data_IF_876308353156
#
_entry.id   IF_876308353156
#
_cell.length_a   1.000
_cell.length_b   1.000
_cell.length_c   1.000
_cell.angle_alpha   90.00
_cell.angle_beta   90.00
_cell.angle_gamma   90.00
#
_symmetry.space_group_name_H-M   'P 1'
#
loop_
_entity.id
_entity.type
_entity.pdbx_description
1 polymer ?
#
# COMPACT_ATOMS: atom_id res chain seq x y z
N UNK A 1 17.96 7.58 53.45
CA UNK A 1 17.55 8.55 52.67
C UNK A 1 17.73 8.48 51.06
N UNK A 2 19.37 8.26 50.68
CA UNK A 2 19.55 8.63 49.27
C UNK A 2 19.02 7.59 48.38
N UNK A 3 19.30 6.66 49.07
CA UNK A 3 18.90 5.13 47.96
C UNK A 3 17.01 4.84 48.12
N UNK A 4 16.23 5.41 48.74
CA UNK A 4 15.43 5.44 48.66
C UNK A 4 14.79 6.57 47.36
N UNK A 5 15.38 7.72 47.77
CA UNK A 5 15.17 8.85 46.29
C UNK A 5 15.85 8.53 44.93
N UNK A 6 17.06 7.53 45.31
CA UNK A 6 17.58 7.06 43.53
C UNK A 6 16.67 5.89 43.44
N UNK A 7 15.76 4.77 44.40
CA UNK A 7 15.02 3.95 43.87
C UNK A 7 13.52 4.67 43.61
N UNK A 8 13.16 5.68 44.18
CA UNK A 8 11.75 6.32 43.46
C UNK A 8 12.46 6.99 42.29
N UNK A 9 13.49 7.49 41.99
CA UNK A 9 14.02 8.24 40.63
C UNK A 9 13.73 7.22 39.23
N UNK A 10 14.09 6.35 39.73
CA UNK A 10 14.34 4.98 38.96
C UNK A 10 12.83 5.05 38.73
N UNK A 11 11.96 4.70 39.39
CA UNK A 11 10.73 3.78 39.21
C UNK A 11 9.94 4.96 38.44
N UNK A 12 10.14 6.26 39.22
CA UNK A 12 9.87 7.18 38.38
C UNK A 12 10.05 7.70 36.54
N UNK A 13 10.81 7.48 36.57
CA UNK A 13 11.69 7.29 35.00
C UNK A 13 11.14 5.76 34.26
N UNK A 14 11.26 4.88 35.00
CA UNK A 14 10.93 3.63 34.34
C UNK A 14 8.92 3.83 34.42
N UNK A 15 8.58 4.46 35.26
CA UNK A 15 6.83 4.96 35.18
C UNK A 15 7.02 5.95 33.85
N UNK A 16 7.52 6.47 33.48
CA UNK A 16 7.40 7.63 32.42
C UNK A 16 7.55 6.66 30.81
N UNK A 17 8.91 6.22 31.13
CA UNK A 17 9.19 4.98 29.85
C UNK A 17 8.07 4.19 29.29
N UNK A 18 7.42 3.98 30.60
CA UNK A 18 5.99 2.66 30.50
C UNK A 18 5.30 3.62 29.95
N UNK A 19 4.90 4.82 30.15
CA UNK A 19 3.50 5.55 30.00
C UNK A 19 3.97 6.02 28.99
N UNK A 20 5.03 6.22 28.14
CA UNK A 20 5.35 6.58 27.07
C UNK A 20 4.93 5.27 26.13
N UNK A 21 5.10 3.95 26.33
CA UNK A 21 4.62 2.81 26.07
C UNK A 21 3.20 2.23 25.70
N UNK A 22 2.00 2.86 26.93
CA UNK A 22 0.85 2.56 27.14
C UNK A 22 0.13 3.42 26.62
N UNK A 23 0.35 4.43 26.37
CA UNK A 23 -0.30 5.98 25.53
C UNK A 23 0.17 5.85 24.48
N UNK A 24 0.51 4.62 23.67
CA UNK A 24 1.12 4.36 22.41
C UNK A 24 -0.13 4.17 20.99
N UNK A 25 -0.53 5.91 20.49
CA UNK A 25 -1.62 5.99 19.58
C UNK A 25 -1.66 4.41 18.86
N UNK A 26 -2.34 3.38 18.65
CA UNK A 26 -2.74 2.47 17.99
C UNK A 26 -2.73 2.64 16.45
N UNK A 27 -2.45 3.53 15.91
CA UNK A 27 -2.52 3.66 14.54
C UNK A 27 -0.80 3.73 13.86
N UNK A 28 -0.81 2.97 12.95
CA UNK A 28 0.25 2.38 12.43
C UNK A 28 0.39 4.24 11.10
N UNK A 29 -0.26 4.66 10.81
CA UNK A 29 -0.29 6.02 10.11
C UNK A 29 1.12 6.74 10.55
N UNK A 30 0.49 7.38 12.00
CA UNK A 30 1.34 7.93 12.76
C UNK A 30 2.82 7.76 13.17
N UNK A 31 2.90 6.04 13.17
CA UNK A 31 4.33 5.93 13.29
C UNK A 31 5.23 5.83 11.93
N UNK A 32 4.22 5.10 10.84
CA UNK A 32 5.10 5.65 9.48
C UNK A 32 4.99 6.95 8.98
N UNK A 33 4.56 8.28 9.29
CA UNK A 33 5.09 9.35 9.14
C UNK A 33 5.97 9.47 9.80
N UNK A 34 6.23 9.29 11.13
CA UNK A 34 7.05 9.93 12.08
C UNK A 34 8.65 8.82 11.17
N UNK A 35 8.04 7.64 10.95
CA UNK A 35 9.49 7.39 10.22
C UNK A 35 10.01 7.89 8.90
N UNK A 36 8.84 8.37 8.05
CA UNK A 36 9.29 9.41 6.89
C UNK A 36 10.21 10.85 7.69
N UNK A 37 9.72 10.78 8.75
CA UNK A 37 10.17 12.18 9.56
C UNK A 37 11.50 12.50 10.00
N UNK A 38 12.25 11.23 10.30
CA UNK A 38 12.98 10.65 10.11
C UNK A 38 14.22 10.27 9.15
N UNK A 39 13.50 10.29 7.67
CA UNK A 39 14.64 9.94 6.73
C UNK A 39 14.98 11.10 6.84
N UNK A 40 16.34 10.42 5.16
CA UNK A 40 16.74 12.11 4.67
C UNK A 40 15.59 12.73 3.64
N UNK A 41 15.89 14.01 3.82
CA UNK A 41 14.99 14.56 2.58
C UNK A 41 15.40 13.88 0.96
N UNK A 42 16.72 14.11 1.16
CA UNK A 42 17.37 13.06 -0.10
C UNK A 42 16.60 11.71 -0.48
N UNK A 43 16.49 11.50 0.26
CA UNK A 43 15.54 9.65 0.05
C UNK A 43 14.86 9.51 -0.76
N UNK A 44 13.99 10.80 -0.34
CA UNK A 44 12.88 10.66 -1.91
C UNK A 44 13.50 10.77 -2.91
N UNK A 45 14.38 11.80 -3.03
CA UNK A 45 15.34 11.56 -4.21
C UNK A 45 15.84 10.86 -4.64
N UNK A 46 16.37 10.06 -3.95
CA UNK A 46 17.65 9.04 -4.38
C UNK A 46 16.59 7.63 -4.33
N UNK A 47 15.17 7.67 -4.23
CA UNK A 47 14.64 5.81 -3.77
C UNK A 47 14.44 5.11 -5.12
N UNK A 48 14.75 6.16 -6.55
CA UNK A 48 15.10 5.11 -7.57
C UNK A 48 16.01 4.32 -7.48
N UNK A 49 17.33 4.74 -7.32
CA UNK A 49 18.56 3.51 -6.94
C UNK A 49 18.23 2.85 -6.16
N UNK A 50 17.45 3.28 -4.87
CA UNK A 50 17.42 1.59 -4.02
C UNK A 50 16.26 0.58 -4.55
N UNK A 51 15.56 0.98 -5.90
CA UNK A 51 14.58 0.31 -6.18
C UNK A 51 14.86 -0.91 -7.04
N UNK A 52 16.85 -1.39 -7.44
CA UNK A 52 17.02 -2.24 -8.23
C UNK A 52 18.29 -3.18 -7.21
N UNK A 53 17.99 -2.57 -5.86
CA UNK A 53 19.03 -3.14 -4.70
C UNK A 53 17.86 -4.76 -4.48
N UNK A 54 18.68 -6.03 -5.02
CA UNK A 54 18.01 -6.99 -4.73
C UNK A 54 18.67 -8.02 -3.71
N UNK A 55 20.06 -7.97 -4.08
CA UNK A 55 20.84 -8.31 -2.82
C UNK A 55 21.93 -7.55 -2.45
N UNK A 56 22.92 -8.34 -1.63
CA UNK A 56 23.61 -7.41 -0.78
C UNK A 56 24.87 -6.88 -1.09
N UNK A 57 25.09 -7.74 -2.50
CA UNK A 57 26.11 -6.94 -3.30
C UNK A 57 26.02 -5.66 -4.48
N UNK A 58 24.21 -5.36 -4.79
CA UNK A 58 23.68 -4.44 -5.20
C UNK A 58 23.81 -2.60 -4.32
N UNK A 59 24.54 -2.92 -3.66
CA UNK A 59 24.70 -1.58 -2.72
C UNK A 59 25.92 -1.15 -2.71
N UNK A 60 27.09 -2.32 -4.05
CA UNK A 60 27.97 -1.60 -4.14
C UNK A 60 27.75 -1.04 -5.48
N UNK A 61 26.67 -0.99 -6.19
CA UNK A 61 26.63 -0.14 -7.35
C UNK A 61 26.04 1.24 -7.01
N UNK A 62 25.48 1.30 -5.75
CA UNK A 62 24.98 2.59 -5.50
C UNK A 62 25.79 4.15 -5.03
N UNK A 63 25.50 4.62 -5.60
CA UNK A 63 26.16 6.24 -5.65
C UNK A 63 26.97 6.51 -4.42
N UNK A 64 28.22 7.61 -4.08
CA UNK A 64 28.89 8.05 -2.50
C UNK A 64 27.73 7.71 -1.85
N UNK A 65 26.76 8.87 -2.30
CA UNK A 65 25.65 10.00 -1.40
C UNK A 65 25.21 8.97 -1.16
N UNK A 66 24.24 7.83 -1.84
CA UNK A 66 22.95 7.18 -1.50
C UNK A 66 24.16 5.86 -0.08
N UNK A 67 24.66 5.15 -0.26
CA UNK A 67 25.64 4.74 0.32
C UNK A 67 25.94 5.18 1.93
N UNK A 68 26.03 6.65 1.53
CA UNK A 68 26.42 7.52 2.99
C UNK A 68 24.79 7.41 3.80
N UNK A 69 23.76 7.39 2.77
CA UNK A 69 22.69 7.59 3.68
C UNK A 69 22.22 6.07 4.38
N UNK A 70 22.89 5.20 3.75
CA UNK A 70 22.88 3.78 4.71
C UNK A 70 23.76 3.78 5.86
N UNK A 71 24.71 4.55 6.39
CA UNK A 71 25.08 4.38 7.60
C UNK A 71 24.82 6.00 8.50
N UNK A 72 23.75 6.47 7.78
CA UNK A 72 23.19 7.67 8.55
C UNK A 72 22.53 6.87 10.22
N UNK A 73 23.39 7.78 11.29
CA UNK A 73 22.84 7.56 12.58
C UNK A 73 21.36 7.50 12.88
N UNK A 74 20.46 8.59 11.86
CA UNK A 74 19.36 8.48 12.02
C UNK A 74 18.78 7.08 11.70
N UNK A 75 18.74 6.48 10.99
CA UNK A 75 18.14 5.61 10.26
C UNK A 75 17.37 4.29 11.51
N UNK A 76 18.23 4.51 12.34
CA UNK A 76 17.92 3.84 14.11
C UNK A 76 16.58 4.20 14.26
N UNK A 77 16.15 5.65 14.78
CA UNK A 77 14.61 6.14 14.88
C UNK A 77 14.10 5.65 13.99
N UNK A 78 13.98 5.64 12.74
CA UNK A 78 13.51 5.58 11.49
C UNK A 78 12.85 4.27 11.15
N UNK A 79 13.85 3.51 11.07
CA UNK A 79 13.65 1.82 11.59
C UNK A 79 12.89 1.08 13.00
N UNK A 80 12.90 2.25 14.29
CA UNK A 80 11.88 1.73 15.16
C UNK A 80 11.23 2.20 14.87
N UNK A 81 10.71 3.49 14.23
CA UNK A 81 9.28 3.73 13.85
C UNK A 81 8.55 3.02 12.85
N UNK A 82 9.06 2.68 12.30
CA UNK A 82 8.89 1.57 10.75
C UNK A 82 8.42 0.35 11.70
N UNK A 83 8.96 -0.49 12.67
CA UNK A 83 8.78 -1.67 13.36
C UNK A 83 7.66 -1.56 14.57
N UNK A 84 7.04 -0.23 15.25
CA UNK A 84 6.21 -0.01 15.91
C UNK A 84 4.62 0.06 14.99
N UNK A 85 5.28 0.93 13.95
CA UNK A 85 3.91 1.15 13.20
C UNK A 85 3.69 -0.31 12.52
N UNK A 86 4.43 -1.37 12.54
CA UNK A 86 4.26 -2.78 11.76
C UNK A 86 3.87 -3.68 12.89
N UNK A 87 3.38 -2.87 14.29
CA UNK A 87 3.07 -3.68 15.18
C UNK A 87 1.73 -2.94 15.63
N UNK A 88 1.19 -2.29 14.97
CA UNK A 88 -0.16 -1.68 15.22
C UNK A 88 -1.17 -2.37 14.84
N UNK A 89 -2.08 -2.72 15.08
CA UNK A 89 -3.48 -3.25 14.57
C UNK A 89 -4.44 -1.97 13.59
N UNK A 90 -3.97 -1.16 13.55
CA UNK A 90 -5.08 -0.08 13.04
C UNK A 90 -4.43 0.80 12.39
N UNK A 91 -4.91 1.37 10.79
CA UNK A 91 -3.72 2.33 10.02
C UNK A 91 -5.11 3.18 9.34
N UNK A 92 -5.19 4.29 9.96
CA UNK A 92 -5.85 5.12 9.76
C UNK A 92 -5.44 6.54 10.02
N UNK A 93 -5.68 7.20 9.01
CA UNK A 93 -4.94 8.63 9.19
C UNK A 93 -6.12 9.61 10.02
N UNK A 94 -7.47 9.54 9.35
CA UNK A 94 -8.69 10.29 9.92
C UNK A 94 -9.60 9.37 10.90
N UNK A 95 -9.86 8.93 11.87
CA UNK A 95 -10.85 7.91 12.86
C UNK A 95 -12.55 8.93 12.06
N UNK A 96 -12.87 10.06 12.04
CA UNK A 96 -13.60 11.02 11.48
C UNK A 96 -14.33 11.33 10.20
N UNK A 97 -13.17 11.34 9.96
CA UNK A 97 -13.57 12.05 7.70
C UNK A 97 -13.80 10.81 7.39
N UNK A 98 -14.79 10.40 6.67
CA UNK A 98 -15.05 9.36 6.02
C UNK A 98 -15.28 9.69 4.45
N UNK A 99 -14.74 11.15 4.23
CA UNK A 99 -14.83 11.33 2.98
C UNK A 99 -13.39 12.11 2.11
N UNK A 100 -12.00 11.94 3.12
CA UNK A 100 -11.18 12.09 2.69
C UNK A 100 -9.95 11.60 3.23
N UNK A 101 -9.75 10.44 2.61
CA UNK A 101 -8.01 9.85 3.65
C UNK A 101 -7.28 10.88 3.66
N UNK A 102 -6.49 11.36 4.78
CA UNK A 102 -4.95 12.13 4.66
C UNK A 102 -4.30 10.65 4.40
N UNK A 103 -3.55 11.00 3.22
CA UNK A 103 -2.85 9.55 2.84
C UNK A 103 -1.70 9.89 3.12
N UNK A 104 -0.23 8.66 3.38
CA UNK A 104 0.60 8.98 2.83
C UNK A 104 1.37 9.11 1.51
N UNK A 105 2.15 10.50 1.45
CA UNK A 105 2.27 11.00 0.13
C UNK A 105 2.95 9.96 -0.62
N UNK A 106 3.09 9.55 -1.80
CA UNK A 106 3.08 8.14 -2.47
C UNK A 106 4.68 7.63 -2.68
N UNK A 107 5.08 9.44 -3.05
CA UNK A 107 6.93 9.29 -3.20
C UNK A 107 7.51 9.62 -1.80
N UNK A 108 7.07 10.16 -0.80
CA UNK A 108 7.16 9.29 0.30
C UNK A 108 7.47 7.70 0.86
N UNK A 109 6.26 7.34 0.65
CA UNK A 109 6.08 5.60 1.06
C UNK A 109 7.37 5.46 -0.21
N UNK A 110 6.91 5.32 -1.55
CA UNK A 110 7.93 4.58 -2.05
C UNK A 110 9.07 4.98 -1.46
N UNK A 111 9.84 6.26 -1.14
CA UNK A 111 11.20 6.44 -0.41
C UNK A 111 11.54 5.77 1.06
N UNK A 112 10.80 5.38 1.30
CA UNK A 112 10.86 4.85 2.70
C UNK A 112 10.72 3.48 2.78
N UNK A 113 9.75 2.61 1.90
CA UNK A 113 10.22 1.36 1.85
C UNK A 113 11.09 0.89 1.41
N UNK A 114 11.44 1.24 0.03
CA UNK A 114 13.12 0.73 -0.73
C UNK A 114 14.02 1.16 0.10
N UNK A 115 13.88 2.29 0.67
CA UNK A 115 15.33 2.48 1.47
C UNK A 115 15.11 1.59 2.85
N UNK A 116 14.15 1.16 3.38
CA UNK A 116 14.07 0.31 4.65
C UNK A 116 14.83 -0.85 3.63
N UNK A 117 14.09 -1.74 2.45
CA UNK A 117 14.81 -2.77 2.20
C UNK A 117 16.31 -2.66 2.01
N UNK A 118 16.85 -1.45 1.63
CA UNK A 118 18.16 -1.27 1.08
C UNK A 118 19.07 -1.31 2.61
N UNK A 119 18.08 -0.75 3.75
CA UNK A 119 19.15 -0.59 5.17
C UNK A 119 18.61 -2.24 5.48
N UNK A 120 17.75 -3.26 4.95
CA UNK A 120 17.55 -4.15 5.32
C UNK A 120 18.86 -5.47 4.26
N UNK A 121 19.34 -5.12 3.10
CA UNK A 121 20.43 -5.85 2.47
C UNK A 121 21.47 -5.17 3.16
N UNK A 122 21.74 -3.51 3.96
CA UNK A 122 23.23 -3.31 4.11
C UNK A 122 23.17 -3.94 5.61
N UNK A 123 22.01 -4.36 6.37
CA UNK A 123 22.19 -5.14 8.10
C UNK A 123 22.41 -7.06 7.18
N UNK A 124 22.01 -7.27 6.43
CA UNK A 124 22.64 -8.47 5.94
C UNK A 124 23.94 -8.27 5.62
N UNK A 125 24.33 -7.53 4.76
CA UNK A 125 26.10 -7.40 4.34
C UNK A 125 27.06 -7.64 5.83
N UNK A 126 26.40 -6.72 6.30
CA UNK A 126 27.13 -6.88 8.14
C UNK A 126 26.60 -7.65 8.76
N UNK A 127 26.54 -8.70 8.54
CA UNK A 127 26.32 -10.24 8.83
C UNK A 127 25.18 -10.12 10.11
N UNK A 128 24.03 -9.49 9.61
CA UNK A 128 22.90 -9.19 10.40
C UNK A 128 21.53 -9.67 10.05
N UNK A 129 21.54 -11.17 9.28
CA UNK A 129 20.45 -11.59 8.54
C UNK A 129 19.05 -11.43 9.39
N UNK A 130 19.26 -11.62 11.10
CA UNK A 130 18.20 -11.68 11.97
C UNK A 130 17.29 -10.24 11.73
N UNK A 131 18.05 -8.83 11.70
CA UNK A 131 17.46 -7.95 11.79
C UNK A 131 17.39 -7.07 10.48
N UNK A 132 17.97 -8.01 9.51
CA UNK A 132 16.96 -7.93 7.82
C UNK A 132 15.90 -8.55 7.70
N UNK A 133 15.58 -9.69 8.08
CA UNK A 133 14.30 -10.42 8.28
C UNK A 133 13.31 -9.38 9.14
N UNK A 134 13.69 -8.94 10.27
CA UNK A 134 12.83 -8.13 11.09
C UNK A 134 12.37 -6.51 10.51
N UNK A 135 13.58 -6.34 9.80
CA UNK A 135 13.25 -4.88 8.71
C UNK A 135 12.30 -5.05 8.09
N UNK A 136 12.59 -6.41 7.18
CA UNK A 136 11.31 -6.92 6.07
C UNK A 136 10.37 -6.87 6.19
N UNK A 137 9.90 -7.98 7.70
CA UNK A 137 8.80 -8.29 7.60
C UNK A 137 7.84 -6.56 8.08
N UNK A 138 8.36 -5.97 8.64
CA UNK A 138 7.88 -4.69 9.21
C UNK A 138 7.43 -3.92 7.70
N UNK A 139 8.57 -4.04 6.58
CA UNK A 139 8.09 -3.62 5.41
C UNK A 139 7.22 -4.20 4.76
N UNK A 140 6.96 -5.61 4.66
CA UNK A 140 5.45 -6.45 4.34
C UNK A 140 4.44 -5.85 5.12
N UNK A 141 4.21 -5.56 6.76
CA UNK A 141 3.06 -4.95 7.28
C UNK A 141 3.21 -3.82 6.91
N UNK A 142 4.11 -3.12 6.40
CA UNK A 142 3.66 -1.19 6.25
C UNK A 142 2.73 -1.80 4.56
N UNK A 143 3.46 -2.63 3.78
CA UNK A 143 2.37 -2.95 2.62
C UNK A 143 0.85 -3.01 2.87
N UNK A 144 0.65 -3.93 3.93
CA UNK A 144 -0.43 -4.32 4.28
C UNK A 144 -1.53 -3.55 4.89
N UNK A 145 -0.52 -2.72 5.88
CA UNK A 145 -1.59 -1.23 5.89
C UNK A 145 -1.90 -0.30 5.28
N UNK A 146 -1.00 -0.20 4.00
CA UNK A 146 -1.59 0.74 2.52
C UNK A 146 -2.54 -0.10 2.20
N UNK A 147 -2.69 -1.26 1.64
CA UNK A 147 -3.74 -2.50 1.14
C UNK A 147 -5.55 -1.88 1.88
N UNK A 148 -5.06 -1.73 3.29
CA UNK A 148 -6.31 -1.35 4.20
C UNK A 148 -6.31 0.23 3.78
N UNK A 149 -6.18 1.15 3.78
CA UNK A 149 -6.41 2.19 3.21
C UNK A 149 -7.59 2.70 2.10
N UNK A 150 -7.95 1.87 1.46
CA UNK A 150 -9.20 1.65 0.73
C UNK A 150 -9.28 1.57 -0.32
N UNK A 151 -8.23 2.22 -1.42
CA UNK A 151 -8.75 2.15 -2.44
C UNK A 151 -8.10 1.33 -3.27
N UNK A 152 -8.32 1.14 -4.54
CA UNK A 152 -7.27 -0.08 -5.62
C UNK A 152 -6.39 0.45 -5.84
N UNK A 153 -5.82 1.04 -5.87
CA UNK A 153 -4.22 1.85 -6.17
C UNK A 153 -3.69 1.53 -5.09
N UNK A 154 -4.21 1.77 -3.74
CA UNK A 154 -3.54 1.66 -2.15
C UNK A 154 -3.08 0.15 -2.19
N UNK A 155 -4.18 -0.74 -2.36
CA UNK A 155 -4.06 -2.36 -2.90
C UNK A 155 -3.08 -2.38 -3.37
N UNK A 156 -3.05 -1.99 -4.85
CA UNK A 156 -1.82 -2.20 -5.79
C UNK A 156 -0.83 -1.92 -5.36
N UNK A 157 -0.30 -0.59 -4.60
CA UNK A 157 1.00 -0.66 -3.98
C UNK A 157 1.09 -1.03 -2.76
N UNK A 158 0.32 -1.48 -2.01
CA UNK A 158 0.39 -2.32 -0.74
C UNK A 158 1.18 -4.01 -1.04
N UNK A 159 0.25 -4.45 -1.65
CA UNK A 159 0.75 -5.42 -2.90
C UNK A 159 1.67 -5.73 -3.47
N UNK A 160 2.41 -4.45 -3.96
CA UNK A 160 3.45 -4.57 -4.39
C UNK A 160 4.91 -4.26 -3.84
N UNK A 161 4.43 -3.64 -2.56
CA UNK A 161 5.51 -3.78 -1.25
C UNK A 161 5.46 -5.25 -0.69
N UNK A 162 5.06 -5.41 -0.67
CA UNK A 162 5.00 -6.84 0.16
C UNK A 162 5.28 -8.01 -0.65
N UNK A 163 5.48 -8.16 -2.30
CA UNK A 163 5.83 -8.56 -3.12
C UNK A 163 7.25 -8.54 -3.29
N UNK A 164 8.16 -7.35 -3.12
CA UNK A 164 9.05 -6.98 -3.17
C UNK A 164 10.01 -7.16 -1.91
N UNK A 165 9.13 -7.03 -1.08
CA UNK A 165 9.66 -7.61 0.65
C UNK A 165 9.70 -9.08 0.76
N UNK A 166 8.97 -9.81 0.31
CA UNK A 166 8.96 -11.08 0.25
C UNK A 166 9.92 -12.09 -1.31
N UNK A 167 10.44 -11.20 -1.79
CA UNK A 167 11.74 -11.48 -2.57
C UNK A 167 12.85 -11.36 -2.21
N UNK A 168 13.03 -10.33 -1.38
CA UNK A 168 14.56 -10.18 -0.13
C UNK A 168 14.11 -11.02 0.80
N UNK A 169 13.29 -11.29 1.60
CA UNK A 169 13.32 -12.25 2.46
C UNK A 169 13.50 -13.69 2.49
N UNK A 170 12.98 -14.17 1.08
CA UNK A 170 13.53 -15.32 0.50
C UNK A 170 15.26 -15.47 -0.28
N UNK A 171 15.56 -14.45 -0.17
CA UNK A 171 17.04 -14.35 -0.59
C UNK A 171 17.84 -14.47 0.60
N UNK A 172 17.15 -13.43 1.65
CA UNK A 172 18.19 -13.55 3.05
C UNK A 172 17.56 -14.45 3.31
N UNK A 173 17.09 -15.71 3.43
CA UNK A 173 16.69 -17.15 3.64
C UNK A 173 17.63 -18.03 2.83
N UNK A 174 17.65 -18.41 2.17
CA UNK A 174 18.58 -19.11 0.56
C UNK A 174 19.88 -18.53 1.29
N UNK A 175 20.40 -17.44 1.16
CA UNK A 175 21.73 -16.96 1.64
C UNK A 175 22.60 -17.56 2.63
N UNK A 176 21.15 -17.01 3.52
CA UNK A 176 21.88 -17.26 5.05
C UNK A 176 20.89 -18.38 5.43
N UNK A 177 21.07 -20.05 5.21
CA UNK A 177 19.98 -21.06 5.87
C UNK A 177 20.17 -20.93 7.48
N UNK A 178 19.13 -20.95 7.93
CA UNK A 178 18.88 -21.34 9.57
C UNK A 178 17.42 -21.67 9.74
N UNK A 179 17.10 -22.66 10.38
CA UNK A 179 15.83 -23.11 11.11
C UNK A 179 14.67 -22.16 11.87
N UNK A 180 15.86 -21.45 12.62
CA UNK A 180 15.06 -20.37 13.58
C UNK A 180 14.56 -19.40 12.84
N UNK A 181 15.50 -18.49 11.60
CA UNK A 181 14.62 -17.89 10.97
C UNK A 181 13.71 -18.39 9.87
N UNK A 182 13.81 -19.24 9.20
CA UNK A 182 12.66 -19.78 8.75
C UNK A 182 11.37 -20.03 9.42
N UNK A 183 11.33 -20.57 10.53
CA UNK A 183 10.25 -20.16 11.49
C UNK A 183 9.45 -19.24 12.53
N UNK A 184 10.79 -18.34 12.07
CA UNK A 184 9.98 -16.89 12.52
C UNK A 184 9.23 -16.01 11.47
N UNK A 185 9.57 -16.51 10.05
CA UNK A 185 9.18 -15.98 8.86
C UNK A 185 7.77 -17.08 8.57
N UNK A 186 7.55 -18.16 8.40
CA UNK A 186 6.60 -18.84 9.00
C UNK A 186 6.04 -18.59 9.98
N UNK A 187 6.08 -18.37 11.27
CA UNK A 187 4.75 -17.86 12.09
C UNK A 187 4.31 -16.47 11.37
N UNK A 188 5.31 -15.88 11.25
CA UNK A 188 4.59 -14.32 10.78
C UNK A 188 3.52 -14.97 9.51
N UNK A 189 3.81 -15.23 8.37
CA UNK A 189 2.99 -15.62 7.08
C UNK A 189 2.10 -16.32 7.59
N UNK A 190 1.88 -17.62 8.74
CA UNK A 190 0.57 -18.34 9.04
C UNK A 190 -0.43 -17.35 10.07
N UNK A 191 -0.31 -16.01 9.89
CA UNK A 191 -1.40 -15.46 11.01
C UNK A 191 -1.72 -14.15 9.84
N UNK A 192 -1.49 -14.13 8.51
CA UNK A 192 -2.03 -13.54 7.64
C UNK A 192 -3.44 -14.27 7.17
N UNK A 193 -4.59 -12.88 6.94
CA UNK A 193 -5.63 -14.03 6.60
C UNK A 193 -5.90 -14.19 4.96
N UNK A 194 -6.34 -15.69 4.98
CA UNK A 194 -6.53 -16.08 3.63
C UNK A 194 -7.72 -15.83 3.03
N UNK A 195 -7.79 -15.04 1.55
CA UNK A 195 -6.73 -14.67 1.08
C UNK A 195 -5.84 -13.58 1.57
N UNK A 196 -4.56 -13.57 1.40
CA UNK A 196 -3.54 -12.07 2.20
C UNK A 196 -4.26 -10.68 2.35
N UNK A 197 -5.33 -10.66 0.78
CA UNK A 197 -5.87 -9.23 0.16
C UNK A 197 -6.78 -9.73 0.48
N UNK A 198 -7.85 -9.07 1.23
CA UNK A 198 -9.32 -8.30 1.25
C UNK A 198 -9.94 -7.58 -0.02
N UNK A 199 -9.37 -8.10 -1.35
CA UNK A 199 -10.12 -7.22 -2.54
C UNK A 199 -11.83 -7.48 -2.50
N UNK A 200 -13.07 -7.93 -1.25
CA UNK A 200 -13.99 -7.29 -1.79
C UNK A 200 -14.05 -6.20 -0.67
N UNK A 201 -13.25 -6.12 0.39
CA UNK A 201 -13.10 -4.59 1.04
C UNK A 201 -12.89 -3.42 0.24
N UNK A 202 -11.54 -3.78 -0.73
CA UNK A 202 -11.44 -2.60 -1.93
C UNK A 202 -12.58 -2.67 -2.32
N UNK A 203 -13.07 -3.31 -3.64
CA UNK A 203 -14.01 -3.25 -3.93
C UNK A 203 -15.52 -2.37 -3.76
N UNK A 204 -15.72 -2.81 -2.36
CA UNK A 204 -17.39 -2.23 -1.50
C UNK A 204 -16.50 -0.63 -1.83
N UNK A 205 -15.24 -0.10 -1.02
CA UNK A 205 -14.52 0.79 -0.81
C UNK A 205 -14.61 1.73 -2.21
N UNK A 206 -13.73 1.00 -3.49
CA UNK A 206 -13.74 1.61 -4.30
C UNK A 206 -15.13 2.59 -5.15
N UNK A 207 -16.19 0.97 -5.01
CA UNK A 207 -17.34 1.52 -5.10
C UNK A 207 -18.29 2.70 -4.81
N UNK A 208 -17.92 3.03 -2.96
CA UNK A 208 -18.02 4.04 -2.72
C UNK A 208 -17.77 5.16 -2.87
N UNK A 209 -16.13 5.25 -3.01
CA UNK A 209 -15.64 6.40 -3.50
C UNK A 209 -16.32 7.22 -5.02
N UNK A 210 -16.53 6.06 -5.85
CA UNK A 210 -16.35 6.04 -7.43
C UNK A 210 -17.78 6.72 -7.18
N UNK A 211 -18.38 6.33 -6.86
CA UNK A 211 -20.37 6.11 -7.32
C UNK A 211 -20.58 7.70 -6.58
N UNK A 212 -19.83 8.11 -5.64
CA UNK A 212 -19.88 9.24 -4.95
C UNK A 212 -19.27 10.71 -5.14
N UNK A 213 -18.05 10.05 -5.51
CA UNK A 213 -17.41 11.09 -6.50
C UNK A 213 -17.76 11.34 -8.12
N UNK A 214 -18.41 10.82 -9.02
CA UNK A 214 -19.31 10.02 -9.66
C UNK A 214 -20.42 11.68 -9.78
N UNK A 215 -21.52 11.42 -8.49
CA UNK A 215 -22.38 12.10 -7.89
C UNK A 215 -22.05 13.42 -7.79
N UNK A 216 -21.17 13.58 -7.15
CA UNK A 216 -20.54 14.90 -6.88
C UNK A 216 -20.32 15.83 -7.96
N UNK A 217 -19.24 14.94 -8.99
CA UNK A 217 -18.91 15.60 -10.04
C UNK A 217 -19.69 16.06 -11.06
N UNK A 218 -21.01 15.44 -11.25
CA UNK A 218 -22.44 15.32 -11.87
C UNK A 218 -23.04 17.04 -11.45
N UNK A 219 -22.60 17.40 -10.23
CA UNK A 219 -23.00 18.64 -9.92
C UNK A 219 -21.96 19.56 -9.47
N UNK A 220 -20.80 19.46 -9.65
CA UNK A 220 -19.48 20.45 -9.94
C UNK A 220 -18.65 19.99 -10.67
N UNK A 221 -18.65 19.97 -11.91
CA UNK A 221 -17.90 19.66 -13.07
C UNK A 221 -16.35 19.86 -12.92
N UNK A 222 -16.04 21.08 -12.04
CA UNK A 222 -14.84 21.13 -11.69
C UNK A 222 -13.98 19.88 -11.08
N UNK A 223 -15.02 18.82 -10.22
CA UNK A 223 -14.53 17.52 -9.70
C UNK A 223 -13.76 16.61 -10.96
N UNK A 224 -14.60 16.48 -11.94
CA UNK A 224 -14.23 15.33 -12.84
C UNK A 224 -12.29 15.98 -13.31
N UNK A 225 -12.09 17.22 -13.43
CA UNK A 225 -11.05 17.26 -13.43
C UNK A 225 -9.84 16.03 -12.69
N UNK A 226 -10.26 15.77 -11.25
CA UNK A 226 -10.12 15.16 -9.71
C UNK A 226 -10.37 13.71 -10.33
N UNK A 227 -11.08 13.15 -10.69
CA UNK A 227 -11.50 12.00 -10.32
C UNK A 227 -10.73 11.27 -11.98
N UNK A 228 -10.95 12.10 -13.06
CA UNK A 228 -9.68 11.54 -14.07
C UNK A 228 -8.44 10.98 -13.77
N UNK A 229 -7.47 11.31 -12.68
CA UNK A 229 -6.18 10.70 -12.86
C UNK A 229 -6.54 9.05 -12.49
N UNK A 230 -7.27 8.79 -12.84
CA UNK A 230 -7.01 7.18 -12.76
C UNK A 230 -6.70 6.03 -13.63
N UNK A 231 -6.13 6.51 -14.82
CA UNK A 231 -5.46 5.14 -15.32
C UNK A 231 -3.79 6.27 -16.17
N UNK A 232 -2.75 5.32 -15.50
CA UNK A 232 -1.18 5.19 -16.42
C UNK A 232 -1.65 4.82 -17.66
N UNK A 233 -2.03 3.33 -17.46
CA UNK A 233 -2.21 2.74 -18.56
C UNK A 233 -2.97 2.11 -19.63
N UNK A 234 -3.89 3.05 -19.16
CA UNK A 234 -4.98 2.55 -20.94
C UNK A 234 -6.03 3.68 -21.44
N UNK A 235 -4.90 4.63 -22.77
CA UNK A 235 -5.38 5.41 -23.72
C UNK A 235 -5.82 4.11 -24.88
N UNK A 236 -6.65 3.24 -24.93
CA UNK A 236 -7.06 2.64 -26.39
C UNK A 236 -7.71 4.18 -26.87
N UNK A 237 -7.71 3.95 -28.42
CA UNK A 237 -7.98 4.96 -29.27
C UNK A 237 -9.83 5.48 -28.89
N UNK A 238 -10.58 4.07 -28.31
CA UNK A 238 -12.07 4.25 -28.09
C UNK A 238 -12.09 5.30 -26.40
N UNK A 239 -10.68 4.86 -25.71
CA UNK A 239 -10.97 5.81 -24.61
C UNK A 239 -10.58 6.93 -24.90
N UNK A 240 -9.56 7.51 -25.72
CA UNK A 240 -9.60 8.63 -26.26
C UNK A 240 -10.62 9.64 -26.28
N UNK A 241 -11.99 9.26 -27.03
CA UNK A 241 -13.00 9.86 -27.56
C UNK A 241 -14.06 10.26 -25.83
N UNK A 242 -13.45 9.22 -25.41
CA UNK A 242 -14.61 9.15 -24.41
C UNK A 242 -14.19 10.38 -23.12
N UNK A 243 -12.75 10.55 -23.54
CA UNK A 243 -11.95 11.21 -22.51
C UNK A 243 -12.18 12.64 -23.03
N UNK A 244 -12.53 12.97 -24.60
CA UNK A 244 -13.26 14.36 -25.08
C UNK A 244 -14.87 14.54 -24.64
N UNK A 245 -15.45 14.04 -23.90
CA UNK A 245 -16.75 14.22 -23.47
C UNK A 245 -16.69 14.81 -22.02
N UNK A 246 -15.18 14.24 -21.45
CA UNK A 246 -15.13 14.83 -20.05
C UNK A 246 -13.98 15.50 -20.27
N UNK A 247 -13.50 16.69 -21.01
CA UNK A 247 -12.85 16.96 -21.09
C UNK A 247 -12.74 18.55 -20.18
N UNK A 248 -12.18 18.35 -19.25
CA UNK A 248 -11.92 19.87 -18.57
C UNK A 248 -12.39 21.14 -18.94
N UNK A 249 -12.41 21.14 -20.17
CA UNK A 249 -12.39 22.52 -21.01
C UNK A 249 -13.55 22.72 -21.92
N UNK A 250 -14.19 21.24 -21.80
CA UNK A 250 -15.38 21.25 -22.79
C UNK A 250 -16.75 20.54 -21.93
N UNK A 251 -17.08 21.42 -21.02
CA UNK A 251 -18.35 21.74 -19.70
C UNK A 251 -19.44 21.84 -20.61
N UNK A 252 -19.55 21.53 -21.95
CA UNK A 252 -20.79 21.61 -22.48
C UNK A 252 -21.32 20.09 -22.80
N UNK A 253 -20.01 19.24 -23.25
CA UNK A 253 -20.16 17.90 -23.29
C UNK A 253 -20.75 17.26 -22.55
N UNK A 254 -20.29 17.68 -20.81
CA UNK A 254 -20.28 16.63 -19.72
C UNK A 254 -22.04 17.25 -19.40
N UNK A 255 -22.11 18.19 -19.25
CA UNK A 255 -23.30 18.98 -19.06
C UNK A 255 -24.38 18.35 -19.92
N UNK A 256 -24.57 18.01 -21.36
CA UNK A 256 -25.66 17.32 -22.18
C UNK A 256 -25.52 16.06 -21.91
N UNK A 257 -24.35 15.25 -21.69
CA UNK A 257 -24.38 13.92 -20.81
C UNK A 257 -25.20 13.34 -19.39
N UNK A 258 -25.02 14.34 -18.66
CA UNK A 258 -25.53 14.75 -17.55
C UNK A 258 -27.03 14.99 -17.74
N UNK A 259 -27.45 15.65 -18.54
CA UNK A 259 -28.85 16.53 -18.73
C UNK A 259 -29.59 15.07 -19.65
N UNK A 260 -29.04 14.24 -20.43
CA UNK A 260 -29.68 13.21 -20.80
C UNK A 260 -30.01 11.83 -20.55
N UNK A 261 -29.67 12.07 -19.08
CA UNK A 261 -30.21 10.63 -18.02
C UNK A 261 -29.16 9.80 -18.68
N UNK A 262 -28.23 9.79 -19.13
CA UNK A 262 -27.35 8.80 -20.27
C UNK A 262 -26.01 8.42 -18.63
N UNK A 263 -26.01 9.82 -18.11
CA UNK A 263 -25.59 9.62 -16.72
C UNK A 263 -25.99 8.53 -15.37
N UNK A 264 -26.58 8.44 -15.33
CA UNK A 264 -27.81 7.91 -14.46
C UNK A 264 -27.97 6.91 -14.74
N UNK A 265 -28.11 6.47 -15.98
CA UNK A 265 -27.95 4.59 -16.15
C UNK A 265 -26.46 4.32 -16.29
N UNK A 266 -25.25 4.96 -16.75
CA UNK A 266 -24.58 4.86 -16.94
C UNK A 266 -23.54 4.19 -15.36
N UNK A 267 -24.23 5.73 -14.58
CA UNK A 267 -23.74 5.23 -12.74
C UNK A 267 -24.02 3.82 -12.23
N UNK A 268 -25.25 3.62 -12.77
CA UNK A 268 -26.58 2.32 -11.92
C UNK A 268 -25.70 1.34 -12.53
N UNK A 269 -25.20 1.39 -14.28
CA UNK A 269 -24.70 0.03 -14.29
C UNK A 269 -23.85 0.09 -13.82
N UNK A 270 -22.54 1.21 -13.53
CA UNK A 270 -21.08 0.64 -12.82
C UNK A 270 -21.42 0.14 -11.21
N UNK A 271 -22.52 0.90 -10.94
CA UNK A 271 -22.62 0.47 -9.15
C UNK A 271 -23.10 -1.10 -9.25
N UNK A 272 -23.64 -1.71 -10.37
CA UNK A 272 -24.35 -2.85 -10.03
C UNK A 272 -22.99 -4.02 -10.70
N UNK A 273 -22.10 -3.43 -11.91
CA UNK A 273 -21.34 -4.22 -11.78
C UNK A 273 -20.14 -4.31 -10.93
N UNK A 274 -19.96 -3.57 -10.30
CA UNK A 274 -19.09 -3.14 -8.74
C UNK A 274 -20.05 -4.06 -7.39
N UNK A 275 -21.33 -4.59 -7.66
CA UNK A 275 -21.75 -5.44 -6.90
C UNK A 275 -21.69 -6.97 -7.44
N UNK A 276 -21.46 -7.16 -8.71
CA UNK A 276 -21.36 -8.22 -9.07
C UNK A 276 -20.16 -8.87 -8.62
N UNK A 277 -19.13 -7.56 -8.72
CA UNK A 277 -17.51 -8.14 -8.50
C UNK A 277 -17.68 -8.53 -7.03
N UNK A 278 -18.08 -8.01 -5.93
CA UNK A 278 -17.99 -8.22 -4.68
C UNK A 278 -18.45 -9.47 -4.33
N UNK A 279 -19.57 -10.38 -4.83
CA UNK A 279 -20.17 -11.16 -4.49
C UNK A 279 -19.53 -12.40 -5.38
N UNK A 280 -18.55 -12.07 -6.24
CA UNK A 280 -17.66 -13.03 -6.72
C UNK A 280 -16.74 -14.16 -5.42
N UNK A 281 -17.10 -15.39 -5.59
CA UNK A 281 -16.11 -16.12 -4.94
C UNK A 281 -14.24 -16.12 -5.42
N UNK A 282 -13.29 -15.93 -4.47
CA UNK A 282 -12.37 -16.51 -5.35
C UNK A 282 -11.96 -17.50 -5.47
N UNK A 283 -12.62 -18.63 -4.73
CA UNK A 283 -12.45 -19.64 -5.05
C UNK A 283 -13.15 -20.27 -5.84
N UNK A 284 -13.79 -20.28 -6.18
CA UNK A 284 -14.96 -20.48 -7.42
C UNK A 284 -13.70 -21.20 -8.76
N UNK A 285 -13.54 -22.19 -9.29
CA UNK A 285 -12.92 -23.17 -10.15
C UNK A 285 -13.21 -22.34 -11.49
N UNK A 286 -14.36 -21.36 -11.58
CA UNK A 286 -14.89 -20.45 -12.60
C UNK A 286 -14.57 -19.15 -12.69
N UNK A 287 -13.94 -18.51 -11.56
CA UNK A 287 -13.76 -17.40 -10.84
C UNK A 287 -12.74 -15.92 -12.45
N UNK A 288 -11.71 -16.80 -13.05
CA UNK A 288 -11.06 -16.13 -14.04
C UNK A 288 -12.16 -15.78 -14.99
N UNK A 289 -12.78 -17.07 -15.36
CA UNK A 289 -13.73 -16.60 -16.32
C UNK A 289 -14.98 -15.72 -15.88
N UNK A 290 -15.74 -15.67 -14.94
CA UNK A 290 -16.52 -14.60 -14.12
C UNK A 290 -16.63 -13.69 -14.18
N UNK A 291 -14.81 -13.24 -13.77
CA UNK A 291 -14.36 -12.19 -13.57
C UNK A 291 -13.75 -11.01 -15.04
N UNK A 292 -13.71 -12.07 -16.00
CA UNK A 292 -13.41 -11.63 -16.98
C UNK A 292 -14.67 -11.10 -17.95
N UNK A 293 -16.12 -11.59 -17.53
CA UNK A 293 -16.92 -11.82 -18.27
C UNK A 293 -17.58 -10.41 -17.88
N UNK A 294 -17.35 -10.15 -16.27
CA UNK A 294 -17.64 -8.56 -15.63
C UNK A 294 -17.21 -7.38 -16.41
N UNK A 295 -15.72 -7.58 -16.73
CA UNK A 295 -14.82 -6.90 -17.39
C UNK A 295 -15.34 -6.30 -18.55
N UNK A 296 -15.83 -7.56 -19.16
CA UNK A 296 -16.58 -6.96 -20.73
C UNK A 296 -17.30 -6.68 -20.78
N UNK A 297 -18.28 -6.39 -19.76
CA UNK A 297 -19.94 -5.92 -19.66
C UNK A 297 -19.93 -4.30 -19.57
N UNK A 298 -18.50 -3.99 -19.11
CA UNK A 298 -17.89 -2.52 -18.49
C UNK A 298 -17.37 -2.12 -19.65
N UNK A 299 -17.10 -2.98 -21.39
CA UNK A 299 -15.53 -2.10 -21.63
C UNK A 299 -16.68 -1.31 -22.67
N UNK A 300 -18.37 -1.14 -22.90
CA UNK A 300 -18.59 -0.03 -23.40
C UNK A 300 -19.70 0.69 -22.64
N UNK A 301 -19.34 1.11 -21.01
CA UNK A 301 -19.77 1.78 -20.31
C UNK A 301 -18.60 3.46 -20.23
N UNK A 302 -19.48 4.70 -20.52
CA UNK A 302 -18.01 5.51 -20.67
C UNK A 302 -17.60 5.52 -19.35
N UNK A 303 -18.24 5.87 -18.29
CA UNK A 303 -18.21 5.66 -17.13
C UNK A 303 -17.22 5.60 -16.23
N UNK A 304 -17.26 4.05 -16.72
CA UNK A 304 -16.67 2.46 -16.32
C UNK A 304 -15.07 2.65 -16.88
N UNK A 305 -15.21 3.04 -18.36
CA UNK A 305 -13.59 3.37 -19.37
C UNK A 305 -12.76 4.22 -18.61
N UNK A 306 -13.77 5.23 -17.89
CA UNK A 306 -12.87 6.56 -17.22
C UNK A 306 -12.12 6.48 -15.69
N UNK A 307 -12.93 5.71 -15.23
CA UNK A 307 -12.84 5.51 -13.93
C UNK A 307 -12.95 4.47 -12.79
N UNK A 308 -13.69 3.40 -13.44
CA UNK A 308 -13.14 2.03 -12.87
C UNK A 308 -11.84 1.42 -12.94
N UNK A 309 -10.82 0.92 -12.11
CA UNK A 309 -9.74 0.13 -12.10
C UNK A 309 -9.13 -0.67 -13.18
N UNK A 310 -8.62 -1.27 -13.49
CA UNK A 310 -8.28 -2.70 -13.90
C UNK A 310 -8.65 -3.78 -13.01
N UNK A 311 -9.56 -3.85 -12.16
CA UNK A 311 -9.68 -5.30 -11.13
C UNK A 311 -9.21 -6.18 -11.66
N UNK A 312 -8.72 -6.99 -13.20
CA UNK A 312 -8.14 -8.30 -13.50
C UNK A 312 -6.61 -7.99 -12.94
N UNK A 313 -6.05 -7.22 -13.15
CA UNK A 313 -4.56 -6.40 -12.69
C UNK A 313 -4.22 -6.83 -11.29
N UNK A 314 -5.55 -6.30 -10.40
CA UNK A 314 -5.36 -6.30 -9.00
C UNK A 314 -5.94 -7.66 -8.59
N UNK A 315 -6.44 -8.78 -9.42
CA UNK A 315 -6.69 -9.93 -8.89
C UNK A 315 -5.21 -10.95 -9.38
N UNK A 316 -4.94 -10.20 -10.60
CA UNK A 316 -3.57 -11.23 -10.67
C UNK A 316 -2.51 -11.17 -10.08
N UNK A 317 -1.87 -9.87 -9.71
CA UNK A 317 -1.34 -9.50 -8.02
C UNK A 317 -1.50 -10.52 -6.84
N UNK A 318 -3.00 -10.01 -6.52
CA UNK A 318 -3.16 -11.00 -5.48
C UNK A 318 -2.82 -12.15 -5.46
N UNK A 319 -3.19 -13.12 -6.53
CA UNK A 319 -2.79 -14.49 -6.86
C UNK A 319 -1.52 -14.48 -6.86
N UNK A 320 -1.05 -14.03 -7.83
CA UNK A 320 0.69 -13.94 -6.98
C UNK A 320 1.31 -13.89 -6.07
N UNK A 321 0.60 -12.88 -5.31
CA UNK A 321 1.19 -12.78 -3.77
C UNK A 321 1.00 -13.85 -3.39
N UNK A 322 -0.30 -14.26 -2.62
CA UNK A 322 -0.78 -15.63 -2.35
C UNK A 322 -0.23 -16.83 -2.86
N UNK A 323 0.05 -17.17 -3.85
CA UNK A 323 1.25 -18.33 -4.27
C UNK A 323 2.94 -18.15 -3.77
N UNK A 324 3.38 -16.71 -3.63
CA UNK A 324 4.17 -16.64 -2.90
C UNK A 324 4.31 -17.02 -1.94
N UNK A 325 3.17 -16.33 -1.14
CA UNK A 325 3.12 -16.88 0.77
C UNK A 325 2.86 -18.05 0.73
N UNK A 326 2.46 -18.55 -0.18
CA UNK A 326 1.59 -20.34 -0.24
C UNK A 326 3.91 -21.17 0.06
N UNK A 327 4.17 -20.77 -1.17
CA UNK A 327 5.82 -21.58 -1.71
C UNK A 327 6.91 -20.91 -0.21
N UNK A 328 6.50 -20.01 0.48
CA UNK A 328 7.12 -19.80 1.48
C UNK A 328 6.89 -20.69 3.04
N UNK A 329 5.64 -21.32 2.86
CA UNK A 329 5.06 -22.08 3.83
C UNK A 329 5.28 -23.34 3.91
N UNK A 330 5.12 -23.87 2.66
CA UNK A 330 5.76 -24.82 2.16
C UNK A 330 7.34 -25.24 2.74
#
# INVERSE_FOLDING_TARGET
MKLLMTIVLISVLAFLIVQQSSAVDENAATRYLLAIANMEPEVVNAHQQFKDCKSPNDLDMLSGQAKEMLMAPRNEAMLNALKWGAKCKLCCYNPDDKDSPDQIPKEKLRGLYRFSMALALNAEKNEKPDLALEILLAVFQLGQHQELQGSMLDGLIGMTIRSDALDLIEGVLNRNPGQARHNMVKTFLKQLPTPAVNLKAMVKWEKRFLINGLKKAASNPAIWKEMCIYRPDAVSSESAKVLEVFDPENDSAAREFIASGEFDRCLSEVASHMDSWITLDQQDPDFKKKNASLALLLKNNPLAILCVPNINKVYDQQGKLQEHINSMLR
#
